data_IF_613040632027
#
_entry.id   IF_613040632027
#
_cell.length_a   1.000
_cell.length_b   1.000
_cell.length_c   1.000
_cell.angle_alpha   90.00
_cell.angle_beta   90.00
_cell.angle_gamma   90.00
#
_symmetry.space_group_name_H-M   'P 1'
#
loop_
_entity.id
_entity.type
_entity.pdbx_description
1 polymer ?
#
# COMPACT_ATOMS: atom_id res chain seq x y z
N UNK A 1 -23.62 11.21 -16.27
CA UNK A 1 -22.71 11.43 -16.92
C UNK A 1 -22.06 10.92 -16.17
N UNK A 2 -21.02 9.84 -17.73
CA UNK A 2 -19.67 8.97 -16.68
C UNK A 2 -18.61 10.36 -16.83
N UNK A 3 -17.59 10.56 -15.49
CA UNK A 3 -17.06 11.25 -15.67
C UNK A 3 -15.55 10.59 -16.31
N UNK A 4 -15.05 11.11 -17.39
CA UNK A 4 -13.68 10.07 -17.81
C UNK A 4 -12.66 10.34 -16.58
N UNK A 5 -11.57 9.08 -17.11
CA UNK A 5 -10.53 9.57 -15.78
C UNK A 5 -9.87 11.07 -15.95
N UNK A 6 -9.63 11.46 -14.81
CA UNK A 6 -8.79 12.78 -14.65
C UNK A 6 -8.19 12.88 -15.44
N UNK A 7 -7.68 14.43 -16.02
CA UNK A 7 -6.57 14.27 -16.65
C UNK A 7 -5.40 15.57 -15.84
N UNK A 8 -4.18 14.96 -15.92
CA UNK A 8 -3.36 15.79 -14.98
C UNK A 8 -2.73 17.08 -16.31
N UNK A 9 -2.78 18.25 -15.54
CA UNK A 9 -2.44 19.39 -16.14
C UNK A 9 -0.86 19.02 -16.73
N UNK A 10 -0.40 19.21 -17.89
CA UNK A 10 1.09 18.95 -18.64
C UNK A 10 1.24 20.90 -17.94
N UNK A 11 2.66 20.57 -17.14
CA UNK A 11 3.51 21.76 -17.49
C UNK A 11 5.03 21.72 -17.75
N UNK A 12 5.24 22.26 -18.73
CA UNK A 12 6.71 22.53 -19.02
C UNK A 12 7.68 22.11 -18.05
N UNK A 13 8.58 21.06 -18.31
CA UNK A 13 9.55 20.26 -17.37
C UNK A 13 10.41 19.74 -18.59
N UNK A 14 12.03 20.20 -18.29
CA UNK A 14 13.23 19.74 -19.13
C UNK A 14 13.93 19.02 -18.59
N UNK A 15 13.77 17.64 -18.24
CA UNK A 15 14.82 16.76 -17.61
C UNK A 15 16.39 16.53 -18.40
N UNK A 16 17.10 16.93 -17.79
CA UNK A 16 18.81 16.64 -18.32
C UNK A 16 19.59 15.54 -18.02
N UNK A 17 19.97 14.79 -18.51
CA UNK A 17 20.96 13.63 -18.01
C UNK A 17 22.06 13.43 -18.93
N UNK A 18 22.99 13.21 -18.77
CA UNK A 18 24.37 13.03 -19.54
C UNK A 18 24.50 13.68 -20.69
N UNK A 19 23.96 14.94 -20.51
CA UNK A 19 23.53 15.79 -22.53
C UNK A 19 23.00 15.66 -23.07
N UNK A 20 21.91 14.56 -22.48
CA UNK A 20 20.83 14.60 -22.87
C UNK A 20 19.07 14.87 -22.33
N UNK A 21 18.42 15.59 -23.05
CA UNK A 21 17.29 16.40 -22.55
C UNK A 21 15.74 15.56 -23.33
N UNK A 22 14.82 15.65 -22.36
CA UNK A 22 13.66 15.04 -22.48
C UNK A 22 12.62 15.55 -21.91
N UNK A 23 11.28 16.17 -22.20
CA UNK A 23 10.54 16.75 -21.71
C UNK A 23 10.02 15.94 -20.73
N UNK A 24 9.64 16.18 -19.87
CA UNK A 24 8.53 15.61 -18.49
C UNK A 24 7.83 16.48 -18.17
N UNK A 25 6.63 16.93 -19.15
CA UNK A 25 5.37 17.70 -18.64
C UNK A 25 5.01 17.38 -17.01
N UNK A 26 5.37 16.22 -16.92
CA UNK A 26 4.18 16.19 -15.15
C UNK A 26 5.45 15.92 -14.13
N UNK A 27 6.27 16.21 -14.23
CA UNK A 27 7.53 16.07 -13.04
C UNK A 27 7.09 16.59 -11.99
N UNK A 28 6.32 17.89 -12.15
CA UNK A 28 5.46 17.87 -10.85
C UNK A 28 4.80 17.47 -9.54
N UNK A 29 4.57 16.00 -10.01
CA UNK A 29 3.41 15.50 -9.45
C UNK A 29 3.88 14.45 -8.51
N UNK A 30 5.80 14.57 -8.78
CA UNK A 30 6.76 14.14 -7.92
C UNK A 30 6.64 14.41 -6.37
N UNK A 31 6.19 15.91 -6.35
CA UNK A 31 6.48 16.66 -4.80
C UNK A 31 5.24 16.12 -4.48
N UNK A 32 5.54 15.59 -3.28
CA UNK A 32 3.77 14.94 -2.44
C UNK A 32 3.15 15.88 -1.58
N UNK A 33 3.98 16.85 -1.30
CA UNK A 33 3.41 17.95 -0.75
C UNK A 33 2.69 19.48 -1.17
N UNK A 34 2.70 19.18 -2.87
CA UNK A 34 2.07 20.40 -3.66
C UNK A 34 1.06 20.09 -3.64
N UNK A 35 -0.31 21.04 -2.78
CA UNK A 35 -1.60 20.60 -3.17
C UNK A 35 -2.09 20.30 -4.58
N UNK A 36 -1.61 20.55 -5.17
CA UNK A 36 -2.32 20.02 -6.78
C UNK A 36 -1.85 19.06 -6.82
N UNK A 37 -1.05 18.89 -6.22
CA UNK A 37 -0.70 16.93 -6.50
C UNK A 37 -1.50 16.08 -5.81
N UNK A 38 -1.76 16.16 -4.63
CA UNK A 38 -3.12 15.92 -3.75
C UNK A 38 -4.32 16.22 -4.33
N UNK A 39 -4.50 17.29 -4.67
CA UNK A 39 -6.10 17.58 -5.92
C UNK A 39 -5.95 15.92 -6.74
N UNK A 40 -5.15 16.09 -7.63
CA UNK A 40 -4.80 14.97 -8.78
C UNK A 40 -5.19 14.07 -7.98
N UNK A 41 -4.43 13.05 -6.90
CA UNK A 41 -4.47 11.90 -6.15
C UNK A 41 -5.91 11.78 -5.69
N UNK A 42 -6.53 12.71 -5.23
CA UNK A 42 -8.22 12.85 -4.37
C UNK A 42 -9.25 12.63 -5.97
N UNK A 43 -8.79 13.07 -6.85
CA UNK A 43 -9.71 12.75 -7.67
C UNK A 43 -9.41 11.56 -8.83
N UNK A 44 -7.89 11.11 -8.81
CA UNK A 44 -7.85 9.67 -9.35
C UNK A 44 -8.16 8.35 -8.36
N UNK A 45 -8.57 9.05 -7.21
CA UNK A 45 -9.02 7.61 -6.19
C UNK A 45 -10.14 8.07 -5.83
N UNK A 46 -11.17 9.33 -6.34
CA UNK A 46 -12.60 9.11 -6.57
C UNK A 46 -12.89 8.74 -7.78
N UNK A 47 -12.49 8.60 -8.53
CA UNK A 47 -12.05 7.70 -10.33
C UNK A 47 -12.66 6.14 -10.36
N UNK A 48 -11.29 5.60 -9.58
CA UNK A 48 -11.10 4.32 -9.37
C UNK A 48 -12.31 4.03 -8.27
N UNK A 49 -12.25 4.58 -7.37
CA UNK A 49 -13.84 4.08 -6.36
C UNK A 49 -15.07 3.95 -7.31
N UNK A 50 -15.55 4.90 -8.16
CA UNK A 50 -16.66 4.72 -8.92
C UNK A 50 -16.38 4.09 -10.13
N UNK A 51 -15.39 4.02 -10.38
CA UNK A 51 -15.25 2.81 -11.68
C UNK A 51 -15.22 1.68 -11.80
N UNK A 52 -14.78 1.04 -9.96
CA UNK A 52 -14.77 -0.42 -9.49
C UNK A 52 -15.84 -0.68 -8.53
N UNK A 53 -16.40 0.55 -8.46
CA UNK A 53 -17.88 0.39 -7.34
C UNK A 53 -18.59 -1.18 -7.66
N UNK A 54 -19.07 -1.22 -8.95
CA UNK A 54 -19.67 -2.80 -9.50
C UNK A 54 -19.07 -3.79 -8.79
N UNK A 55 -17.58 -3.68 -8.20
CA UNK A 55 -16.77 -4.69 -7.94
C UNK A 55 -17.12 -4.94 -6.53
N UNK A 56 -18.00 -3.75 -5.44
CA UNK A 56 -17.85 -3.94 -3.99
C UNK A 56 -18.30 -5.51 -3.87
N UNK A 57 -19.45 -6.50 -4.23
CA UNK A 57 -19.85 -7.54 -3.68
C UNK A 57 -18.59 -8.49 -3.95
N UNK A 58 -17.99 -8.32 -5.43
CA UNK A 58 -16.81 -9.47 -5.45
C UNK A 58 -15.85 -9.40 -4.29
N UNK A 59 -15.26 -8.06 -4.30
CA UNK A 59 -14.17 -7.56 -3.17
C UNK A 59 -14.92 -8.16 -1.93
N UNK A 60 -15.95 -7.78 -1.33
CA UNK A 60 -16.12 -8.22 0.22
C UNK A 60 -16.01 -10.01 0.01
N UNK A 61 -16.55 -10.43 -0.81
CA UNK A 61 -16.39 -11.99 -0.58
C UNK A 61 -14.84 -12.21 -0.99
N UNK A 62 -14.02 -12.30 -1.63
CA UNK A 62 -12.52 -12.32 -1.53
C UNK A 62 -11.83 -11.78 -0.59
N UNK A 63 -12.17 -10.89 0.25
CA UNK A 63 -11.61 -10.28 1.36
C UNK A 63 -12.12 -11.12 2.65
N UNK A 64 -13.04 -11.58 2.71
CA UNK A 64 -13.58 -12.48 4.09
C UNK A 64 -12.69 -13.94 3.80
N UNK A 65 -12.42 -14.65 2.35
CA UNK A 65 -11.83 -15.93 2.33
C UNK A 65 -10.59 -15.90 2.30
N UNK A 66 -10.09 -14.40 1.91
CA UNK A 66 -8.50 -14.67 2.04
C UNK A 66 -8.32 -14.14 3.53
N UNK A 67 -8.98 -13.35 4.46
CA UNK A 67 -8.83 -13.27 5.80
C UNK A 67 -9.24 -14.84 6.38
N UNK A 68 -10.27 -15.59 6.16
CA UNK A 68 -10.99 -16.70 7.11
C UNK A 68 -9.37 -17.47 6.68
N UNK A 69 -8.54 -17.78 5.74
CA UNK A 69 -7.02 -18.77 5.84
C UNK A 69 -6.26 -17.69 6.56
N UNK A 70 -6.31 -16.94 7.06
CA UNK A 70 -5.06 -16.11 8.11
C UNK A 70 -5.59 -16.88 9.15
N UNK A 71 -3.97 -17.70 10.23
CA UNK A 71 -4.25 -18.23 11.14
C UNK A 71 -3.57 -16.72 12.05
N UNK A 72 -4.94 -15.80 12.36
CA UNK A 72 -4.53 -14.36 13.57
C UNK A 72 -3.72 -14.90 14.28
N UNK A 73 -3.58 -15.85 15.26
CA UNK A 73 -3.24 -16.11 16.67
C UNK A 73 -1.95 -17.48 16.48
N UNK A 74 -0.81 -17.56 16.25
CA UNK A 74 0.54 -18.68 15.94
C UNK A 74 1.70 -18.33 16.96
N UNK A 75 1.86 -19.20 17.55
CA UNK A 75 3.15 -19.19 17.96
C UNK A 75 4.17 -19.84 16.91
N UNK A 76 5.10 -18.81 16.47
CA UNK A 76 6.19 -18.81 15.81
C UNK A 76 7.09 -20.47 16.29
N UNK A 77 8.09 -20.52 15.30
CA UNK A 77 9.54 -21.68 15.67
C UNK A 77 10.04 -21.27 16.67
N UNK A 78 10.26 -21.61 17.69
CA UNK A 78 11.46 -21.29 18.25
C UNK A 78 12.91 -21.99 18.16
N UNK A 79 13.31 -21.24 17.78
CA UNK A 79 15.14 -20.55 17.36
C UNK A 79 16.09 -21.07 19.01
N UNK A 80 16.92 -21.65 19.01
CA UNK A 80 17.68 -21.83 19.76
C UNK A 80 18.83 -20.54 20.09
N UNK A 81 19.20 -20.15 21.23
CA UNK A 81 20.31 -19.19 20.96
C UNK A 81 20.83 -19.12 22.42
N UNK A 82 22.14 -19.67 23.34
CA UNK A 82 22.43 -20.43 23.96
C UNK A 82 21.24 -20.85 25.36
N UNK A 83 21.41 -20.35 26.21
CA UNK A 83 20.56 -21.13 27.57
C UNK A 83 18.81 -20.76 26.88
N UNK A 84 18.99 -19.69 25.83
CA UNK A 84 17.40 -19.59 25.91
C UNK A 84 16.94 -20.17 24.16
N UNK A 85 15.58 -20.64 24.14
CA UNK A 85 14.89 -20.40 23.40
C UNK A 85 13.70 -18.92 22.76
N UNK A 86 14.08 -18.47 21.56
CA UNK A 86 13.56 -17.50 21.23
C UNK A 86 12.47 -17.57 20.37
N UNK A 87 10.88 -17.35 20.14
CA UNK A 87 10.09 -17.39 19.13
C UNK A 87 9.27 -15.70 19.02
N UNK A 88 8.42 -15.53 17.85
CA UNK A 88 7.59 -14.13 18.02
C UNK A 88 6.21 -15.60 17.95
N UNK A 89 5.40 -14.51 18.24
CA UNK A 89 3.37 -14.59 18.61
C UNK A 89 2.90 -13.85 18.08
N UNK A 90 1.95 -13.98 17.27
CA UNK A 90 1.01 -13.19 16.72
C UNK A 90 -0.37 -13.95 17.77
N UNK A 91 -0.92 -12.73 17.93
CA UNK A 91 -2.03 -12.48 18.87
C UNK A 91 -3.57 -12.19 17.53
N UNK A 92 -4.72 -12.49 17.57
CA UNK A 92 -5.78 -11.88 17.06
C UNK A 92 -6.33 -10.56 17.28
N UNK A 93 -6.53 -9.51 16.76
CA UNK A 93 -6.25 -8.13 16.78
C UNK A 93 -5.16 -7.51 16.89
N UNK A 94 -4.42 -8.04 17.60
CA UNK A 94 -3.05 -7.44 17.25
C UNK A 94 -1.89 -7.07 16.18
N UNK A 95 -1.89 -5.74 15.55
CA UNK A 95 -1.13 -5.36 14.67
C UNK A 95 0.30 -5.72 13.98
N UNK A 96 0.89 -6.38 15.91
CA UNK A 96 2.40 -6.16 15.79
C UNK A 96 2.85 -7.47 16.46
N UNK A 97 3.45 -8.51 16.39
CA UNK A 97 4.16 -9.09 16.77
C UNK A 97 4.73 -9.20 17.87
N UNK A 98 4.71 -10.18 18.87
CA UNK A 98 4.97 -10.03 20.36
C UNK A 98 6.74 -10.98 20.17
N UNK A 99 7.29 -10.92 20.91
CA UNK A 99 8.54 -11.27 21.03
C UNK A 99 9.40 -11.99 22.13
N UNK A 100 9.16 -12.87 22.46
CA UNK A 100 9.14 -13.73 23.54
C UNK A 100 10.50 -14.35 23.55
N UNK A 101 11.36 -15.06 25.11
CA UNK A 101 11.97 -16.07 24.63
C UNK A 101 11.80 -16.50 26.38
N UNK A 102 12.50 -17.76 26.09
CA UNK A 102 12.36 -19.35 27.37
C UNK A 102 13.50 -20.10 27.76
N UNK A 103 13.52 -20.22 28.76
CA UNK A 103 14.83 -21.17 29.13
C UNK A 103 14.46 -22.62 28.16
N UNK A 104 15.76 -23.03 27.84
CA UNK A 104 16.15 -24.34 27.11
C UNK A 104 15.89 -25.15 28.38
#
# INVERSE_FOLDING_TARGET
MNAGPPAAPQRPHVRRIHGTETDDPWYWLRDVDDPAVLACLAAENAYADHATAHLAGLRATLFAELRGRIEESHDGLAIPNGPWEYFTRTRAGLQYPIHLRRPR
#
